data_IF_848468187809
#
_entry.id   IF_848468187809
#
_cell.length_a   1.000
_cell.length_b   1.000
_cell.length_c   1.000
_cell.angle_alpha   90.00
_cell.angle_beta   90.00
_cell.angle_gamma   90.00
#
_symmetry.space_group_name_H-M   'P 1'
#
loop_
_entity.id
_entity.type
_entity.pdbx_description
1 polymer ?
#
# COMPACT_ATOMS: atom_id res chain seq x y z
N UNK A 1 -24.74 -54.75 8.88
CA UNK A 1 -24.28 -53.56 8.41
C UNK A 1 -23.60 -52.66 9.13
N UNK A 2 -22.00 -52.73 9.12
CA UNK A 2 -21.15 -51.88 10.49
C UNK A 2 -21.01 -50.74 9.48
N UNK A 3 -21.90 -49.44 9.68
CA UNK A 3 -21.18 -48.21 9.37
C UNK A 3 -20.15 -47.78 9.67
N UNK A 4 -18.90 -47.04 9.00
CA UNK A 4 -17.93 -46.44 9.58
C UNK A 4 -17.96 -44.89 9.58
N UNK A 5 -17.83 -44.89 11.09
CA UNK A 5 -17.64 -42.97 10.85
C UNK A 5 -16.57 -42.29 10.78
N UNK A 6 -17.17 -41.73 9.66
CA UNK A 6 -15.42 -40.50 9.58
C UNK A 6 -15.16 -40.00 10.38
N UNK A 7 -14.10 -39.24 10.13
CA UNK A 7 -13.27 -38.22 11.17
C UNK A 7 -13.70 -37.01 11.05
N UNK A 8 -14.62 -36.40 10.09
CA UNK A 8 -15.08 -35.31 10.64
C UNK A 8 -15.93 -34.81 11.77
N UNK A 9 -16.26 -35.89 12.46
CA UNK A 9 -17.44 -35.51 13.87
C UNK A 9 -16.65 -34.94 15.09
N UNK A 10 -15.06 -35.61 15.04
CA UNK A 10 -14.24 -35.45 16.28
C UNK A 10 -13.71 -34.13 16.29
N UNK A 11 -13.71 -33.13 14.63
CA UNK A 11 -12.95 -31.85 15.00
C UNK A 11 -13.80 -30.54 15.22
N UNK A 12 -15.38 -30.87 15.03
CA UNK A 12 -15.84 -30.14 15.60
C UNK A 12 -16.33 -30.04 16.91
N UNK A 13 -16.33 -30.99 17.78
CA UNK A 13 -15.95 -31.24 19.05
C UNK A 13 -14.90 -30.33 19.88
N UNK A 14 -13.88 -30.38 19.29
CA UNK A 14 -12.44 -29.57 19.77
C UNK A 14 -12.79 -28.17 19.60
N UNK A 15 -13.16 -27.79 18.69
CA UNK A 15 -13.49 -25.78 18.28
C UNK A 15 -14.46 -25.20 19.26
N UNK A 16 -15.19 -25.99 20.21
CA UNK A 16 -15.56 -25.62 21.20
C UNK A 16 -15.07 -25.01 22.64
N UNK A 17 -13.90 -25.89 22.70
CA UNK A 17 -13.15 -25.83 24.24
C UNK A 17 -12.29 -24.71 23.92
N UNK A 18 -11.77 -24.01 23.01
CA UNK A 18 -10.56 -23.01 22.86
C UNK A 18 -11.38 -21.91 22.92
N UNK A 19 -12.96 -21.66 22.95
CA UNK A 19 -12.99 -19.81 22.91
C UNK A 19 -12.55 -19.84 23.79
N UNK A 20 -12.76 -19.79 24.86
CA UNK A 20 -11.96 -18.78 26.09
C UNK A 20 -11.04 -18.79 26.61
N UNK A 21 -9.76 -18.76 25.60
CA UNK A 21 -8.63 -18.70 25.84
C UNK A 21 -7.79 -17.85 24.99
N UNK A 22 -8.66 -17.00 24.60
CA UNK A 22 -8.47 -16.04 23.35
C UNK A 22 -7.93 -14.40 24.23
N UNK A 23 -6.49 -13.96 24.62
CA UNK A 23 -6.52 -12.62 25.06
C UNK A 23 -7.48 -11.61 24.51
N UNK A 24 -8.19 -11.28 25.31
CA UNK A 24 -8.78 -9.94 24.42
C UNK A 24 -7.55 -8.77 23.74
N UNK A 25 -7.79 -8.99 22.58
CA UNK A 25 -6.56 -8.51 21.87
C UNK A 25 -7.00 -6.91 21.87
N UNK A 26 -6.42 -6.01 22.50
CA UNK A 26 -6.19 -4.45 22.31
C UNK A 26 -6.72 -4.03 21.11
N UNK A 27 -7.60 -2.75 20.95
CA UNK A 27 -8.12 -2.65 19.67
C UNK A 27 -7.01 -1.89 19.27
N UNK A 28 -6.45 -1.50 19.85
CA UNK A 28 -5.18 -0.44 19.33
C UNK A 28 -4.27 -1.40 18.51
N UNK A 29 -3.98 -2.88 18.95
CA UNK A 29 -3.35 -3.40 17.59
C UNK A 29 -3.87 -4.07 16.81
N UNK A 30 -5.33 -4.73 16.97
CA UNK A 30 -6.20 -4.49 15.51
C UNK A 30 -6.50 -3.51 14.36
N UNK A 31 -5.82 -2.25 14.98
CA UNK A 31 -6.21 -1.32 14.13
C UNK A 31 -5.07 -0.95 13.76
N UNK A 32 -3.67 -1.13 14.19
CA UNK A 32 -2.00 -1.12 13.45
C UNK A 32 -1.80 -2.83 12.45
N UNK A 33 -2.60 -3.38 12.91
CA UNK A 33 -2.59 -4.69 12.05
C UNK A 33 -3.83 -4.44 10.94
N UNK A 34 -4.62 -4.12 11.08
CA UNK A 34 -5.80 -4.02 9.87
C UNK A 34 -4.90 -2.81 8.96
N UNK A 35 -4.15 -1.44 9.39
CA UNK A 35 -3.78 -0.93 8.96
C UNK A 35 -2.20 -1.31 7.82
N UNK A 36 -1.91 -2.00 8.85
CA UNK A 36 -0.43 -2.91 8.08
C UNK A 36 -0.91 -3.75 6.96
N UNK A 37 -2.31 -4.71 7.65
CA UNK A 37 -2.73 -5.37 6.32
C UNK A 37 -3.29 -4.37 5.35
N UNK A 38 -3.94 -3.37 5.03
CA UNK A 38 -4.12 -2.76 4.11
C UNK A 38 -3.49 -1.96 3.25
N UNK A 39 -2.00 -1.60 4.17
CA UNK A 39 -0.85 -1.29 3.39
C UNK A 39 0.00 -2.38 2.61
N UNK A 40 -0.35 -3.57 3.10
CA UNK A 40 0.08 -4.68 2.85
C UNK A 40 -0.39 -5.33 1.38
N UNK A 41 -2.23 -5.18 1.32
CA UNK A 41 -3.02 -5.18 -0.03
C UNK A 41 -2.24 -4.07 -0.57
N UNK A 42 -2.33 -2.46 -0.32
CA UNK A 42 -1.74 -1.99 -0.89
C UNK A 42 -0.92 -2.06 -1.49
N UNK A 43 0.35 -2.56 -1.17
CA UNK A 43 1.48 -2.45 -1.71
C UNK A 43 1.61 -3.66 -2.62
N UNK A 44 0.77 -4.85 -3.01
CA UNK A 44 0.32 -5.92 -3.88
C UNK A 44 -0.29 -5.10 -5.04
N UNK A 45 -1.93 -4.86 -4.87
CA UNK A 45 -2.22 -4.12 -5.51
C UNK A 45 -1.73 -2.90 -6.23
N UNK A 46 -0.79 -2.00 -5.68
CA UNK A 46 0.28 -1.17 -6.55
C UNK A 46 1.07 -1.85 -7.54
N UNK A 47 1.58 -2.92 -7.06
CA UNK A 47 2.33 -3.41 -8.16
C UNK A 47 1.57 -4.61 -9.36
N UNK A 48 -0.15 -4.57 -9.18
CA UNK A 48 -0.41 -5.15 -9.54
C UNK A 48 -1.07 -4.32 -11.10
N UNK A 49 -1.19 -2.89 -10.24
CA UNK A 49 -1.80 -2.01 -11.37
C UNK A 49 -0.96 -1.62 -12.41
N UNK A 50 0.39 -1.57 -11.76
CA UNK A 50 1.93 -1.24 -12.53
C UNK A 50 2.27 -2.38 -13.52
N UNK A 51 1.82 -3.37 -12.90
CA UNK A 51 1.99 -4.81 -14.34
C UNK A 51 0.81 -4.51 -15.26
N UNK A 52 -0.53 -4.61 -15.27
CA UNK A 52 -1.38 -3.96 -15.72
C UNK A 52 -1.29 -3.44 -16.43
N UNK A 53 -0.39 -1.59 -16.12
CA UNK A 53 0.28 -0.84 -17.00
C UNK A 53 1.28 -1.08 -17.64
N UNK A 54 2.06 -1.83 -18.07
CA UNK A 54 3.14 -2.78 -18.76
C UNK A 54 2.20 -3.39 -19.50
N UNK A 55 1.32 -4.54 -19.13
CA UNK A 55 0.83 -5.16 -20.08
C UNK A 55 0.18 -4.45 -20.79
N UNK A 56 -0.90 -3.23 -20.68
CA UNK A 56 -1.31 -2.79 -21.44
C UNK A 56 -0.93 -1.91 -22.43
N UNK A 57 0.92 -1.38 -22.08
CA UNK A 57 1.72 -0.80 -23.41
C UNK A 57 2.32 -1.73 -24.25
N UNK A 58 2.36 -2.94 -23.62
CA UNK A 58 2.55 -4.22 -24.20
C UNK A 58 1.84 -4.09 -25.65
N UNK A 59 0.55 -4.18 -25.22
CA UNK A 59 -0.92 -4.51 -26.06
C UNK A 59 -0.79 -2.96 -27.21
N UNK A 60 -1.01 -2.57 -26.43
CA UNK A 60 -0.65 -0.76 -27.58
C UNK A 60 0.57 -1.38 -28.54
N UNK A 61 1.72 -1.15 -28.16
CA UNK A 61 2.80 -1.44 -29.07
C UNK A 61 2.63 -2.32 -30.35
N UNK A 62 1.77 -4.01 -29.80
CA UNK A 62 1.66 -4.72 -30.49
C UNK A 62 0.75 -5.12 -31.54
N UNK A 63 -0.72 -4.27 -31.49
CA UNK A 63 -1.21 -3.44 -32.01
C UNK A 63 -1.33 -1.82 -32.65
N UNK A 64 -0.32 -1.40 -32.69
CA UNK A 64 -0.40 -0.35 -33.12
C UNK A 64 -1.25 0.22 -34.09
N UNK A 65 -1.39 -0.25 -35.26
CA UNK A 65 -2.02 0.11 -36.41
C UNK A 65 -3.68 -0.10 -35.86
N UNK A 66 -4.09 -0.81 -35.10
CA UNK A 66 -5.56 -1.13 -34.89
C UNK A 66 -5.89 -0.48 -33.82
N UNK A 67 -7.10 0.38 -33.43
CA UNK A 67 -7.65 0.93 -32.44
C UNK A 67 -8.14 -0.56 -31.69
N UNK A 68 -7.81 -1.14 -30.45
CA UNK A 68 -8.38 -1.65 -29.18
C UNK A 68 -9.57 -1.61 -29.04
N UNK A 69 -10.85 -2.13 -29.11
CA UNK A 69 -12.11 -1.89 -28.17
C UNK A 69 -11.68 -2.14 -26.66
N UNK A 70 -12.13 -1.12 -25.68
CA UNK A 70 -11.81 -1.40 -24.52
C UNK A 70 -12.39 -2.36 -23.95
N UNK A 71 -13.41 -2.86 -24.71
CA UNK A 71 -13.50 -4.64 -23.73
C UNK A 71 -12.90 -5.47 -23.76
N UNK A 72 -12.17 -5.77 -25.52
CA UNK A 72 -10.94 -6.44 -25.30
C UNK A 72 -9.69 -6.38 -24.05
N UNK A 73 -9.41 -5.11 -23.97
CA UNK A 73 -8.36 -4.68 -23.61
C UNK A 73 -8.93 -4.86 -21.49
N UNK A 74 -10.05 -4.73 -21.66
CA UNK A 74 -10.21 -5.33 -19.96
C UNK A 74 -10.31 -6.44 -20.06
N UNK A 75 -10.59 -7.34 -20.41
CA UNK A 75 -10.43 -8.49 -20.68
C UNK A 75 -9.08 -9.08 -20.86
N UNK A 76 -8.22 -8.65 -21.59
CA UNK A 76 -6.73 -8.78 -21.22
C UNK A 76 -6.04 -8.68 -19.59
N UNK A 77 -6.26 -7.39 -19.43
CA UNK A 77 -6.26 -7.28 -18.22
C UNK A 77 -6.67 -7.80 -17.20
N UNK A 78 -7.73 -8.57 -17.13
CA UNK A 78 -8.57 -9.49 -16.38
C UNK A 78 -7.28 -10.97 -16.50
N UNK A 79 -7.51 -11.34 -17.55
CA UNK A 79 -6.36 -12.57 -17.58
C UNK A 79 -5.17 -12.32 -17.26
N UNK A 80 -4.45 -11.22 -17.15
CA UNK A 80 -3.12 -11.30 -17.03
C UNK A 80 -2.80 -11.00 -15.34
N UNK A 81 -4.06 -10.43 -14.36
CA UNK A 81 -4.04 -9.88 -13.50
C UNK A 81 -4.50 -10.84 -12.58
N UNK A 82 -3.39 -11.62 -11.15
CA UNK A 82 -4.08 -12.23 -10.41
C UNK A 82 -4.63 -11.65 -9.31
N UNK A 83 -4.72 -10.93 -8.17
CA UNK A 83 -5.55 -9.92 -7.01
C UNK A 83 -6.83 -8.90 -7.93
N UNK A 84 -6.62 -8.32 -8.97
CA UNK A 84 -7.47 -7.20 -9.85
C UNK A 84 -8.00 -8.00 -10.65
N UNK A 85 -7.72 -9.36 -11.12
CA UNK A 85 -8.82 -9.99 -11.52
C UNK A 85 -10.55 -10.16 -11.57
N UNK A 86 -10.80 -10.12 -10.02
CA UNK A 86 -12.26 -9.98 -9.47
C UNK A 86 -12.64 -8.57 -9.86
N UNK A 87 -11.88 -7.89 -9.78
CA UNK A 87 -12.46 -5.87 -9.97
C UNK A 87 -12.12 -5.75 -11.56
N UNK A 88 -11.34 -6.40 -12.35
CA UNK A 88 -11.43 -6.27 -13.64
C UNK A 88 -12.72 -7.15 -14.33
N UNK A 89 -12.72 -8.33 -13.90
CA UNK A 89 -14.22 -8.89 -14.19
C UNK A 89 -15.67 -7.93 -13.70
N UNK A 90 -15.76 -7.33 -12.89
CA UNK A 90 -16.76 -6.41 -12.83
C UNK A 90 -16.75 -5.23 -13.59
N UNK A 91 -15.36 -4.48 -13.57
CA UNK A 91 -15.45 -3.79 -14.58
C UNK A 91 -16.01 -3.64 -15.70
N UNK A 92 -15.29 -4.76 -16.37
CA UNK A 92 -16.02 -5.47 -18.09
C UNK A 92 -17.19 -5.95 -18.16
N UNK A 93 -17.89 -6.31 -16.89
CA UNK A 93 -19.74 -6.55 -16.43
C UNK A 93 -20.62 -5.46 -17.07
N UNK A 94 -19.49 -3.84 -15.73
CA UNK A 94 -20.52 -2.62 -15.69
C UNK A 94 -20.39 -2.21 -17.73
N UNK A 95 -19.00 -2.19 -17.99
CA UNK A 95 -18.95 -1.76 -18.91
C UNK A 95 -19.61 -2.13 -20.61
N UNK A 96 -19.78 -4.00 -20.31
CA UNK A 96 -20.77 -3.98 -21.72
C UNK A 96 -22.34 -3.77 -20.87
N UNK A 97 -22.52 -3.48 -20.09
CA UNK A 97 -23.99 -3.24 -19.40
C UNK A 97 -24.64 -1.61 -19.97
N UNK A 98 -23.06 -1.28 -20.56
CA UNK A 98 -23.18 0.58 -20.84
C UNK A 98 -23.07 0.99 -19.75
N UNK A 99 -22.26 0.97 -18.69
CA UNK A 99 -22.37 1.95 -17.60
C UNK A 99 -20.83 2.18 -17.96
N UNK A 100 -20.19 2.94 -19.42
CA UNK A 100 -19.21 3.29 -19.61
C UNK A 100 -18.42 4.28 -18.46
N UNK A 101 -18.66 5.04 -17.85
CA UNK A 101 -17.14 6.05 -16.90
C UNK A 101 -17.93 5.29 -15.68
N UNK A 102 -18.93 5.02 -15.40
CA UNK A 102 -18.76 4.05 -13.81
C UNK A 102 -18.14 3.21 -13.95
N UNK A 103 -18.02 2.13 -14.77
CA UNK A 103 -17.53 0.92 -14.89
C UNK A 103 -15.51 0.99 -14.21
N UNK A 104 -15.33 2.48 -14.64
CA UNK A 104 -13.75 2.66 -14.37
C UNK A 104 -13.79 3.32 -12.96
N UNK A 105 -15.02 3.60 -12.19
CA UNK A 105 -14.59 4.13 -11.18
C UNK A 105 -14.49 2.70 -10.24
N UNK A 106 -14.82 1.75 -10.45
CA UNK A 106 -14.88 0.07 -9.73
C UNK A 106 -13.50 -0.09 -9.23
N UNK A 107 -12.97 0.45 -9.86
CA UNK A 107 -10.92 0.21 -9.57
C UNK A 107 -10.57 1.07 -8.92
N UNK A 108 -10.99 2.43 -8.61
CA UNK A 108 -11.18 3.44 -7.42
C UNK A 108 -11.55 2.77 -5.90
N UNK A 109 -12.65 2.40 -6.37
CA UNK A 109 -13.32 2.11 -5.23
C UNK A 109 -12.54 0.93 -4.20
N UNK A 110 -12.11 -0.22 -4.94
CA UNK A 110 -11.85 -1.30 -4.57
C UNK A 110 -10.19 -0.96 -4.33
N UNK A 111 -9.62 -0.25 -4.90
CA UNK A 111 -7.94 0.10 -4.58
C UNK A 111 -7.73 1.46 -4.54
N UNK A 112 -8.19 2.28 -3.37
CA UNK A 112 -8.25 3.31 -3.41
C UNK A 112 -6.33 4.17 -3.04
N UNK A 113 -5.89 3.87 -4.29
CA UNK A 113 -4.64 4.52 -4.11
C UNK A 113 -4.69 5.41 -4.89
N UNK A 114 -3.36 6.52 -5.29
CA UNK A 114 -3.77 7.76 -6.32
C UNK A 114 -3.59 6.65 -8.18
N UNK A 115 -2.01 6.00 -7.74
CA UNK A 115 -2.34 5.20 -9.04
C UNK A 115 -3.02 4.37 -10.04
N UNK A 116 -3.87 4.03 -9.04
CA UNK A 116 -5.21 3.20 -9.77
C UNK A 116 -6.36 4.37 -10.18
N UNK A 117 -6.72 5.45 -9.87
CA UNK A 117 -7.74 6.39 -9.97
C UNK A 117 -6.66 7.33 -11.29
N UNK A 118 -5.21 7.34 -11.31
CA UNK A 118 -4.96 7.41 -13.03
C UNK A 118 -4.91 6.11 -13.98
N UNK A 119 -4.84 5.10 -13.66
CA UNK A 119 -4.73 4.61 -14.68
C UNK A 119 -6.66 3.80 -14.87
N UNK A 120 -7.36 3.99 -13.93
CA UNK A 120 -8.45 3.87 -14.31
C UNK A 120 -9.27 4.99 -15.30
N UNK A 121 -8.84 6.41 -15.25
CA UNK A 121 -8.48 7.39 -15.86
C UNK A 121 -8.62 7.25 -17.33
N UNK A 122 -7.35 6.95 -17.79
CA UNK A 122 -6.45 6.44 -19.06
C UNK A 122 -7.48 5.67 -19.68
N UNK A 123 -7.79 4.24 -18.69
CA UNK A 123 -8.59 3.38 -19.35
C UNK A 123 -10.10 3.87 -19.43
N UNK A 124 -10.86 4.70 -18.91
CA UNK A 124 -12.04 5.37 -19.24
C UNK A 124 -11.59 5.81 -20.98
N UNK A 125 -10.66 6.56 -21.38
CA UNK A 125 -10.09 7.44 -22.34
C UNK A 125 -10.09 6.47 -23.58
N UNK A 126 -9.94 5.27 -23.37
CA UNK A 126 -9.07 4.03 -24.19
C UNK A 126 -9.94 4.48 -25.60
N UNK A 127 -10.92 4.05 -25.64
CA UNK A 127 -11.60 3.87 -27.08
C UNK A 127 -11.47 5.01 -27.57
N UNK A 128 -10.77 6.27 -26.81
CA UNK A 128 -10.75 7.75 -27.67
C UNK A 128 -8.72 8.04 -27.43
N UNK A 129 -8.05 7.44 -27.10
CA UNK A 129 -7.08 7.64 -27.46
C UNK A 129 -6.07 6.59 -28.49
N UNK A 130 -5.08 7.09 -29.48
CA UNK A 130 -4.64 6.71 -30.62
C UNK A 130 -3.56 5.59 -29.95
N UNK A 131 -3.22 4.58 -30.47
CA UNK A 131 -2.04 3.75 -29.40
C UNK A 131 -0.58 3.83 -29.34
N UNK A 132 -0.51 5.02 -30.49
CA UNK A 132 0.85 5.30 -30.43
C UNK A 132 0.84 6.36 -28.90
N UNK A 133 -0.28 7.32 -28.65
CA UNK A 133 -0.35 8.56 -27.44
C UNK A 133 -0.73 7.65 -26.40
N UNK A 134 -1.20 6.02 -26.61
CA UNK A 134 -1.44 5.57 -25.16
C UNK A 134 -0.16 5.02 -24.76
N UNK A 135 0.81 4.82 -25.58
CA UNK A 135 2.07 4.48 -25.30
C UNK A 135 2.92 5.02 -24.36
N UNK A 136 2.84 6.94 -25.03
CA UNK A 136 3.47 7.71 -23.99
C UNK A 136 2.92 7.86 -22.90
N UNK A 137 1.27 8.09 -22.76
CA UNK A 137 0.62 7.93 -21.33
C UNK A 137 1.08 6.94 -20.60
N UNK A 138 1.48 5.42 -20.57
CA UNK A 138 1.71 4.22 -19.73
C UNK A 138 3.37 4.83 -19.74
N UNK A 139 4.04 5.21 -20.44
CA UNK A 139 5.77 5.39 -20.18
C UNK A 139 5.49 6.44 -19.19
N UNK A 140 4.70 7.62 -18.97
CA UNK A 140 4.34 8.72 -18.24
C UNK A 140 4.00 8.07 -17.08
N UNK A 141 3.06 7.39 -17.24
CA UNK A 141 2.46 6.83 -15.64
C UNK A 141 3.90 5.68 -15.34
N UNK A 142 4.41 4.99 -15.85
CA UNK A 142 5.58 4.24 -15.43
C UNK A 142 6.72 4.72 -14.44
N UNK A 143 6.75 6.25 -15.04
CA UNK A 143 8.02 7.01 -14.92
C UNK A 143 7.48 7.54 -13.46
N UNK A 144 6.55 8.59 -13.27
CA UNK A 144 5.77 8.98 -11.90
C UNK A 144 5.54 7.71 -10.87
N UNK A 145 5.39 6.79 -11.28
CA UNK A 145 5.74 5.83 -10.12
C UNK A 145 6.97 5.11 -9.60
N UNK A 146 8.21 5.08 -10.95
CA UNK A 146 9.50 4.97 -9.95
C UNK A 146 9.87 6.05 -9.52
N UNK A 147 9.52 7.25 -9.97
CA UNK A 147 9.40 8.68 -8.91
C UNK A 147 8.91 8.54 -7.39
N UNK A 148 7.56 8.17 -7.45
CA UNK A 148 6.97 8.03 -6.01
C UNK A 148 7.22 6.99 -4.97
N UNK A 149 7.99 5.84 -5.68
CA UNK A 149 8.66 4.92 -5.00
C UNK A 149 9.56 5.33 -4.48
N UNK A 150 10.88 6.15 -5.39
CA UNK A 150 12.08 6.66 -5.02
C UNK A 150 12.22 8.09 -3.73
N UNK A 151 11.00 8.48 -3.85
CA UNK A 151 10.83 9.69 -3.02
C UNK A 151 10.56 8.76 -1.46
N UNK A 152 9.36 7.80 -1.75
CA UNK A 152 9.13 7.04 -0.63
C UNK A 152 10.27 6.43 0.12
N UNK A 153 11.16 5.91 -0.72
CA UNK A 153 12.42 5.31 0.09
C UNK A 153 13.30 6.36 0.61
N UNK A 154 12.84 7.71 0.06
CA UNK A 154 14.26 8.66 0.57
C UNK A 154 13.31 9.36 1.82
N UNK A 155 12.22 9.61 2.26
CA UNK A 155 11.58 9.88 3.17
C UNK A 155 11.62 8.79 4.48
N UNK A 156 11.88 7.79 3.97
CA UNK A 156 12.28 6.60 5.34
C UNK A 156 14.14 6.88 5.40
N UNK A 157 14.82 6.93 4.51
CA UNK A 157 16.19 7.74 4.89
C UNK A 157 16.48 8.89 5.64
N UNK A 158 15.85 9.79 5.19
CA UNK A 158 15.34 11.53 6.05
C UNK A 158 15.04 11.05 7.24
N UNK A 159 14.31 10.11 7.64
CA UNK A 159 13.13 10.14 8.79
C UNK A 159 14.45 9.44 9.76
N UNK A 160 15.37 8.48 9.20
CA UNK A 160 15.83 8.02 9.80
C UNK A 160 17.48 8.94 9.84
N UNK A 161 17.97 9.74 9.41
CA UNK A 161 18.86 10.54 9.91
C UNK A 161 18.63 11.63 10.89
N UNK A 162 17.19 11.93 10.34
CA UNK A 162 16.73 12.97 11.26
C UNK A 162 16.47 12.77 13.16
N UNK A 163 16.55 11.51 13.01
CA UNK A 163 16.48 10.37 14.21
C UNK A 163 17.98 10.37 15.06
N UNK A 164 18.72 10.20 14.32
CA UNK A 164 19.94 10.06 14.29
C UNK A 164 20.67 11.71 14.89
N UNK A 165 20.49 12.07 14.15
CA UNK A 165 20.46 13.79 14.50
C UNK A 165 20.41 14.45 15.79
N UNK A 166 19.34 13.86 16.13
CA UNK A 166 18.27 14.60 17.24
C UNK A 166 18.98 13.53 18.56
N UNK A 167 18.98 12.39 18.46
CA UNK A 167 19.95 11.53 19.44
C UNK A 167 21.75 11.94 19.39
N UNK A 168 21.67 12.96 18.63
CA UNK A 168 23.40 13.13 19.01
C UNK A 168 23.00 14.30 19.74
N UNK A 169 22.19 15.42 19.42
CA UNK A 169 22.28 16.82 19.84
C UNK A 169 21.59 16.32 20.99
N UNK A 170 20.81 15.77 21.40
CA UNK A 170 20.27 15.23 22.84
C UNK A 170 21.58 14.79 24.10
N UNK A 171 23.04 13.96 23.23
CA UNK A 171 23.57 13.50 23.76
C UNK A 171 24.70 14.71 24.78
N UNK A 172 24.88 15.58 23.44
CA UNK A 172 25.62 17.14 23.67
C UNK A 172 24.78 17.89 24.55
N UNK A 173 23.86 17.64 24.67
CA UNK A 173 22.67 18.73 25.62
C UNK A 173 22.72 18.06 26.58
N UNK A 174 23.09 16.51 26.95
CA UNK A 174 23.13 15.85 28.29
C UNK A 174 23.89 16.17 28.97
N UNK A 175 25.06 16.54 28.18
CA UNK A 175 26.86 16.35 28.60
C UNK A 175 27.01 18.27 29.14
N UNK A 176 26.46 18.93 28.81
CA UNK A 176 26.41 20.59 28.99
C UNK A 176 25.64 20.87 30.18
N UNK A 177 24.13 20.07 30.32
CA UNK A 177 23.19 19.88 31.81
C UNK A 177 24.15 19.15 32.71
N UNK A 178 25.08 18.26 32.52
CA UNK A 178 25.31 17.66 33.88
C UNK A 178 26.66 18.56 33.91
N UNK A 179 27.74 19.35 32.54
CA UNK A 179 28.50 20.48 33.41
C UNK A 179 27.71 21.48 34.42
N UNK A 180 26.92 21.84 33.74
CA UNK A 180 26.24 23.09 33.94
C UNK A 180 25.61 22.65 35.93
N UNK A 181 25.45 21.67 36.06
CA UNK A 181 24.99 20.80 37.58
C UNK A 181 25.89 20.69 38.37
N UNK A 182 27.40 20.31 37.77
CA UNK A 182 28.61 20.22 38.12
C UNK A 182 28.85 21.78 39.11
N UNK A 183 28.60 22.67 38.07
CA UNK A 183 29.13 23.99 38.30
C UNK A 183 28.64 24.28 39.47
N UNK A 184 26.83 24.46 39.05
CA UNK A 184 26.14 25.31 40.24
C UNK A 184 26.32 24.27 41.27
N UNK A 185 26.42 23.02 41.51
CA UNK A 185 26.49 22.60 42.96
C UNK A 185 27.66 22.80 43.46
N UNK A 186 29.09 22.91 42.85
CA UNK A 186 30.23 23.51 43.84
C UNK A 186 30.17 25.45 44.13
N UNK A 187 29.02 26.08 43.26
CA UNK A 187 29.42 27.70 43.53
C UNK A 187 28.20 27.26 45.19
N UNK A 188 27.08 26.25 45.25
CA UNK A 188 25.99 26.21 45.98
C UNK A 188 26.95 26.08 47.25
N UNK A 189 28.01 24.90 47.19
CA UNK A 189 28.65 24.49 48.08
C UNK A 189 29.96 25.48 48.51
N UNK A 190 30.17 26.17 47.91
CA UNK A 190 31.19 27.49 48.03
C UNK A 190 30.36 28.28 48.91
N UNK A 191 29.19 28.74 48.49
CA UNK A 191 28.61 29.94 49.49
C UNK A 191 27.77 29.17 51.11
N UNK A 192 27.71 27.68 50.64
CA UNK A 192 27.36 26.96 52.00
C UNK A 192 28.36 27.40 53.15
N UNK A 193 29.97 26.91 52.66
CA UNK A 193 30.93 27.05 53.53
C UNK A 193 31.09 28.35 54.05
N UNK A 194 30.69 29.05 53.35
CA UNK A 194 30.45 30.87 53.53
C UNK A 194 29.78 31.43 54.81
N UNK A 195 28.68 30.73 55.02
CA UNK A 195 27.86 31.03 55.72
C UNK A 195 27.66 30.04 56.73
N UNK A 196 28.42 29.07 57.26
CA UNK A 196 28.82 28.52 58.38
C UNK A 196 30.39 28.51 58.73
#
# INVERSE_FOLDING_TARGET
MKIKTTTGFKVRRLAGYTRNRLPAMSEKSRRDLVAKWKLLHSDKAEKEVLNCCIVLKNLAIVHREMPMASDFILEQLMESSKALRNTFADMLSAYRNGKGEEAFSILYARVPIKEAQIFANILNKLDQINPAELVTHMTAFEETFASQRMTKGMKRAERKSLLTTLLATASVFTILLNFTIVVVFMDALTLLGQAF
#
